data_IF_369343397114
#
_entry.id   IF_369343397114
#
_cell.length_a   1.000
_cell.length_b   1.000
_cell.length_c   1.000
_cell.angle_alpha   90.00
_cell.angle_beta   90.00
_cell.angle_gamma   90.00
#
_symmetry.space_group_name_H-M   'P 1'
#
loop_
_entity.id
_entity.type
_entity.pdbx_description
1 polymer ?
#
# COMPACT_ATOMS: atom_id res chain seq x y z
N UNK A 1 9.73 14.41 -1.54
CA UNK A 1 9.30 12.71 -2.19
C UNK A 1 10.55 11.82 -1.26
N UNK A 2 9.63 10.51 -0.85
CA UNK A 2 10.33 9.75 0.34
C UNK A 2 10.94 8.38 -0.44
N UNK A 3 12.20 7.93 -0.18
CA UNK A 3 12.78 6.71 -1.13
C UNK A 3 12.75 5.50 -0.20
N UNK A 4 12.26 4.47 -0.32
CA UNK A 4 12.14 3.07 0.70
C UNK A 4 13.51 1.99 -0.44
N UNK A 5 13.68 1.21 0.50
CA UNK A 5 14.26 0.13 -0.18
C UNK A 5 13.03 -1.23 -0.41
N UNK A 6 13.55 -1.93 -1.32
CA UNK A 6 13.02 -3.18 -1.41
C UNK A 6 13.31 -4.44 -0.87
N UNK A 7 12.77 -4.85 -0.01
CA UNK A 7 13.75 -5.88 0.68
C UNK A 7 12.91 -7.51 0.43
N UNK A 8 14.26 -8.34 0.42
CA UNK A 8 13.29 -10.01 0.47
C UNK A 8 13.07 -10.31 1.90
N UNK A 9 11.26 -10.91 1.48
CA UNK A 9 11.03 -11.49 2.98
C UNK A 9 10.12 -12.57 2.30
N UNK A 10 10.47 -13.92 3.35
CA UNK A 10 9.88 -14.93 2.97
C UNK A 10 10.62 -15.41 1.15
N UNK A 11 9.59 -15.83 0.42
CA UNK A 11 9.23 -16.00 -0.82
C UNK A 11 8.80 -14.82 -1.67
N UNK A 12 8.96 -13.48 -1.35
CA UNK A 12 8.54 -12.24 -2.00
C UNK A 12 9.25 -11.23 -1.58
N UNK A 13 9.04 -10.18 -2.05
CA UNK A 13 9.63 -8.95 -2.12
C UNK A 13 8.88 -7.97 -1.81
N UNK A 14 8.98 -6.83 0.00
CA UNK A 14 8.31 -6.09 0.15
C UNK A 14 8.57 -4.75 0.20
N UNK A 15 7.82 -3.52 -0.23
CA UNK A 15 8.03 -2.09 0.01
C UNK A 15 7.60 -1.72 1.04
N UNK A 16 8.64 -0.86 1.76
CA UNK A 16 8.36 0.10 3.50
C UNK A 16 7.91 1.37 2.77
N UNK A 17 6.73 1.01 3.57
CA UNK A 17 5.90 2.70 4.02
C UNK A 17 6.74 3.27 4.52
N UNK A 18 6.60 4.90 4.21
CA UNK A 18 7.12 5.47 5.60
C UNK A 18 5.66 6.07 6.54
N UNK A 19 5.76 5.47 8.35
CA UNK A 19 4.57 6.03 8.53
C UNK A 19 3.56 7.25 8.31
N UNK A 20 4.58 8.12 8.23
CA UNK A 20 3.56 9.59 7.35
C UNK A 20 2.75 9.25 6.74
N UNK A 21 3.01 8.49 5.24
CA UNK A 21 2.15 8.00 4.13
C UNK A 21 1.05 7.50 4.88
N UNK A 22 1.54 6.26 5.68
CA UNK A 22 0.16 5.72 6.15
C UNK A 22 -0.78 6.19 6.95
N UNK A 23 -0.22 7.20 7.78
CA UNK A 23 -1.19 8.24 8.32
C UNK A 23 -1.61 9.73 7.71
N UNK A 24 -1.57 9.73 6.49
CA UNK A 24 -1.97 10.72 5.08
C UNK A 24 -3.08 9.55 4.21
N UNK A 25 -2.92 8.37 4.11
CA UNK A 25 -4.19 7.66 3.82
C UNK A 25 -4.87 6.95 4.61
N UNK A 26 -4.39 6.81 5.77
CA UNK A 26 -5.61 6.49 6.91
C UNK A 26 -5.60 5.12 7.05
N UNK A 27 -4.35 3.93 6.53
CA UNK A 27 -3.71 2.70 6.37
C UNK A 27 -3.20 2.54 7.53
N UNK A 28 -3.64 0.89 8.47
CA UNK A 28 -2.94 0.58 9.70
C UNK A 28 -2.06 -0.95 8.61
N UNK A 29 -1.68 -1.43 9.60
CA UNK A 29 -0.79 -2.92 9.23
C UNK A 29 -2.26 -3.83 9.05
N UNK A 30 -1.61 -4.50 8.17
CA UNK A 30 -2.32 -5.63 7.69
C UNK A 30 -3.58 -5.43 7.12
N UNK A 31 -4.18 -4.26 6.70
CA UNK A 31 -4.61 -3.33 5.85
C UNK A 31 -4.86 -4.17 4.24
N UNK A 32 -5.99 -4.68 3.39
CA UNK A 32 -5.98 -5.14 2.59
C UNK A 32 -6.06 -3.94 1.21
N UNK A 33 -5.01 -4.20 0.83
CA UNK A 33 -4.54 -2.83 -0.24
C UNK A 33 -5.09 -3.56 -1.99
N UNK A 34 -5.56 -2.82 -2.89
CA UNK A 34 -5.18 -3.27 -4.20
C UNK A 34 -3.87 -2.97 -4.71
N UNK A 35 -2.95 -3.36 -5.84
CA UNK A 35 -2.20 -3.43 -6.29
C UNK A 35 -2.42 -3.17 -7.76
N UNK A 36 -1.87 -2.31 -8.58
CA UNK A 36 -1.71 -2.35 -10.15
C UNK A 36 -0.26 -1.56 -11.03
N UNK A 37 -0.05 -1.84 -12.11
CA UNK A 37 0.90 -1.04 -12.65
C UNK A 37 0.07 -0.22 -13.56
N UNK A 38 0.59 1.06 -13.54
CA UNK A 38 -0.04 1.89 -14.44
C UNK A 38 0.82 2.80 -14.71
N UNK A 39 1.27 3.10 -16.70
CA UNK A 39 2.23 4.24 -16.72
C UNK A 39 3.46 3.55 -15.95
N UNK A 40 4.08 2.39 -16.12
CA UNK A 40 5.14 1.80 -15.45
C UNK A 40 5.70 2.05 -14.15
N UNK A 41 4.48 2.25 -13.04
CA UNK A 41 4.33 3.03 -11.79
C UNK A 41 3.61 2.05 -11.09
N UNK A 42 4.20 1.22 -9.96
CA UNK A 42 3.12 0.51 -8.72
C UNK A 42 2.31 1.21 -8.41
N UNK A 43 1.14 1.10 -8.35
CA UNK A 43 -0.19 2.15 -7.76
C UNK A 43 -0.63 0.85 -6.93
N UNK A 44 -0.36 1.88 -5.51
CA UNK A 44 -1.10 0.97 -3.93
C UNK A 44 -2.39 1.67 -4.26
N UNK A 45 -3.61 0.92 -4.08
CA UNK A 45 -5.06 1.70 -3.83
C UNK A 45 -5.36 1.07 -2.73
N UNK A 46 -5.81 2.03 -1.66
CA UNK A 46 -6.71 1.68 -0.22
C UNK A 46 -7.86 0.89 -0.78
N UNK A 47 -7.93 -0.07 -0.53
CA UNK A 47 -9.76 -0.63 -0.37
C UNK A 47 -10.25 -0.03 0.49
N UNK A 48 -10.89 0.80 0.97
CA UNK A 48 -12.27 1.00 1.52
C UNK A 48 -12.91 0.29 1.14
N UNK A 49 -12.98 -0.65 2.53
CA UNK A 49 -13.92 -1.70 2.87
C UNK A 49 -15.52 -0.54 2.43
N UNK A 50 -16.30 -0.30 1.02
CA UNK A 50 -17.56 0.45 1.18
C UNK A 50 -18.95 -0.35 1.65
N UNK A 51 -18.83 -0.41 3.04
CA UNK A 51 -19.77 -0.73 3.57
C UNK A 51 -21.06 0.33 3.68
N UNK A 52 -21.76 0.47 2.47
CA UNK A 52 -22.57 1.32 2.21
C UNK A 52 -23.45 0.45 1.36
N UNK A 53 -24.11 -0.41 2.18
CA UNK A 53 -25.26 -1.32 1.57
C UNK A 53 -26.50 -0.72 2.33
N UNK A 54 -27.52 0.69 1.70
CA UNK A 54 -29.05 0.75 2.61
C UNK A 54 -29.53 -0.58 2.81
#
# INVERSE_FOLDING_TARGET
MHTTKLRKVGGSVMLSIPPALLDVLHLTENTQVGLAVDNGQLVVKPQTISSLHF
#
